data_IF_867754653154
#
_entry.id   IF_867754653154
#
_cell.length_a   1.000
_cell.length_b   1.000
_cell.length_c   1.000
_cell.angle_alpha   90.00
_cell.angle_beta   90.00
_cell.angle_gamma   90.00
#
_symmetry.space_group_name_H-M   'P 1'
#
loop_
_entity.id
_entity.type
_entity.pdbx_description
1 polymer ?
#
# COMPACT_ATOMS: atom_id res chain seq x y z
N UNK A 1 -1.26 -22.75 -7.90
CA UNK A 1 -1.90 -21.25 -7.79
C UNK A 1 -0.83 -20.99 -6.73
N UNK A 2 -0.65 -19.63 -6.57
CA UNK A 2 0.50 -18.80 -5.90
C UNK A 2 -0.43 -18.10 -4.92
N UNK A 3 -0.25 -18.95 -3.52
CA UNK A 3 -1.26 -18.49 -2.21
C UNK A 3 -0.52 -16.62 -2.42
N UNK A 4 0.19 -16.59 -2.19
CA UNK A 4 0.79 -15.09 -2.33
C UNK A 4 1.58 -14.38 -3.95
N UNK A 5 0.49 -13.80 -4.51
CA UNK A 5 1.22 -13.32 -6.12
C UNK A 5 2.03 -12.23 -5.86
N UNK A 6 2.09 -11.47 -5.14
CA UNK A 6 2.77 -10.08 -4.28
C UNK A 6 4.34 -10.57 -4.10
N UNK A 7 4.66 -11.75 -3.21
CA UNK A 7 5.96 -12.38 -2.81
C UNK A 7 7.17 -11.96 -3.34
N UNK A 8 7.94 -11.33 -2.96
CA UNK A 8 9.30 -10.71 -3.83
C UNK A 8 8.73 -10.04 -4.97
N UNK A 9 7.77 -9.13 -5.37
CA UNK A 9 7.81 -8.29 -6.58
C UNK A 9 7.56 -6.72 -5.71
N UNK A 10 7.71 -5.70 -6.84
CA UNK A 10 7.17 -4.33 -6.52
C UNK A 10 6.01 -4.17 -7.42
N UNK A 11 4.91 -3.29 -6.87
CA UNK A 11 3.44 -3.41 -7.06
C UNK A 11 3.63 -1.69 -6.55
N UNK A 12 3.39 -1.14 -8.38
CA UNK A 12 2.94 -0.08 -7.58
C UNK A 12 1.40 0.43 -7.97
N UNK A 13 0.97 1.39 -7.04
CA UNK A 13 -0.55 1.48 -7.59
C UNK A 13 -0.48 3.37 -7.41
N UNK A 14 -1.61 3.47 -7.93
CA UNK A 14 -1.90 5.10 -8.78
C UNK A 14 -3.38 4.67 -7.95
N UNK A 15 -3.81 6.17 -7.32
CA UNK A 15 -5.29 6.10 -6.49
C UNK A 15 -5.82 7.55 -7.24
N UNK A 16 -7.17 7.33 -7.59
CA UNK A 16 -7.97 7.84 -8.70
C UNK A 16 -9.17 8.53 -7.80
N UNK A 17 -8.86 8.10 -6.75
CA UNK A 17 -10.14 8.74 -5.34
C UNK A 17 -9.73 8.69 -4.25
N UNK A 18 -10.51 9.48 -3.38
CA UNK A 18 -9.73 9.42 -1.67
C UNK A 18 -8.98 10.64 -1.48
N UNK A 19 -8.16 10.42 -0.29
CA UNK A 19 -7.06 11.49 0.40
C UNK A 19 -5.97 11.28 -0.77
N UNK A 20 -6.01 10.34 -1.26
CA UNK A 20 -4.50 10.08 -1.98
C UNK A 20 -4.52 10.41 -3.52
N UNK A 21 -6.10 10.66 -3.64
CA UNK A 21 -6.52 10.60 -5.29
C UNK A 21 -4.80 11.19 -6.22
N UNK A 22 -4.26 10.81 -7.97
CA UNK A 22 -3.51 11.39 -7.91
C UNK A 22 -2.34 11.32 -7.95
N UNK A 23 -1.57 10.62 -6.64
CA UNK A 23 -0.84 10.06 -6.15
C UNK A 23 -0.09 8.43 -6.51
N UNK A 24 0.94 8.07 -6.44
CA UNK A 24 1.24 6.71 -6.83
C UNK A 24 2.05 6.12 -6.06
N UNK A 25 1.88 5.12 -5.20
CA UNK A 25 2.84 4.05 -4.06
C UNK A 25 3.35 3.32 -4.67
N UNK A 26 4.64 2.99 -4.55
CA UNK A 26 5.15 1.61 -4.51
C UNK A 26 5.77 0.83 -3.30
N UNK A 27 4.67 -0.62 -3.51
CA UNK A 27 5.07 -1.33 -2.64
C UNK A 27 5.77 -2.71 -3.03
N UNK A 28 7.16 -2.42 -2.08
CA UNK A 28 7.85 -3.79 -2.62
C UNK A 28 7.63 -4.81 -1.35
N UNK A 29 7.29 -5.64 -1.60
CA UNK A 29 6.96 -7.28 -0.82
C UNK A 29 7.80 -8.19 -1.16
N UNK A 30 8.92 -8.27 -0.32
CA UNK A 30 9.84 -8.73 -0.02
C UNK A 30 9.69 -10.18 0.23
N UNK A 31 10.82 -10.95 -0.18
CA UNK A 31 10.86 -12.67 -0.15
C UNK A 31 10.65 -13.17 1.55
N UNK A 32 11.03 -12.46 2.64
CA UNK A 32 10.80 -12.68 4.31
C UNK A 32 9.13 -12.22 4.35
N UNK A 33 8.37 -11.65 3.92
CA UNK A 33 7.03 -11.46 4.60
C UNK A 33 6.96 -10.12 4.77
N UNK A 34 7.56 -8.89 4.22
CA UNK A 34 7.64 -7.62 4.92
C UNK A 34 7.54 -6.81 3.70
N UNK A 35 6.87 -6.02 3.81
CA UNK A 35 6.65 -5.07 2.98
C UNK A 35 6.95 -3.71 3.21
N UNK A 36 7.41 -2.94 1.93
CA UNK A 36 8.11 -1.46 2.17
C UNK A 36 7.56 -0.91 1.17
N UNK A 37 7.07 0.35 1.46
CA UNK A 37 6.35 1.55 0.50
C UNK A 37 7.15 2.75 0.42
N UNK A 38 6.80 3.54 -0.31
CA UNK A 38 7.54 4.98 -0.93
C UNK A 38 6.26 5.35 -1.96
N UNK A 39 5.72 6.66 -1.38
CA UNK A 39 5.39 7.77 -2.97
C UNK A 39 6.45 7.98 -3.81
N UNK A 40 6.14 7.88 -5.17
CA UNK A 40 6.30 8.21 -6.63
C UNK A 40 5.80 8.98 -7.19
N UNK A 41 6.10 10.34 -8.09
CA UNK A 41 5.86 10.95 -9.36
C UNK A 41 5.28 12.07 -8.08
N UNK A 42 5.50 12.37 -7.43
CA UNK A 42 5.10 13.70 -6.85
C UNK A 42 6.89 14.70 -6.35
N UNK A 43 6.88 16.15 -7.10
CA UNK A 43 8.57 16.81 -6.64
C UNK A 43 7.73 17.03 -5.01
N UNK A 44 9.14 16.90 -4.36
CA UNK A 44 9.22 17.07 -3.08
C UNK A 44 8.75 18.12 -1.83
N UNK A 45 7.62 17.40 -1.97
CA UNK A 45 6.68 18.11 -0.48
C UNK A 45 5.46 16.99 -0.55
N UNK A 46 5.75 16.40 1.19
CA UNK A 46 5.02 15.44 1.51
C UNK A 46 3.65 16.36 2.06
N UNK A 47 2.37 16.75 1.53
CA UNK A 47 1.42 17.15 2.17
C UNK A 47 0.52 15.92 2.66
N UNK A 48 1.06 15.48 3.15
CA UNK A 48 0.44 14.66 4.09
C UNK A 48 -0.88 14.86 4.61
N UNK A 49 -2.00 13.81 4.70
CA UNK A 49 -3.50 14.07 5.30
C UNK A 49 -3.43 15.03 6.09
N UNK A 50 -3.83 15.94 6.33
CA UNK A 50 -3.93 16.46 7.84
C UNK A 50 -5.64 16.47 8.06
N UNK A 51 -5.31 14.96 9.25
CA UNK A 51 -6.28 15.30 10.35
C UNK A 51 -5.70 13.97 11.46
N UNK A 52 -4.83 14.01 11.78
CA UNK A 52 -3.74 13.52 12.99
C UNK A 52 -2.49 13.88 12.67
N UNK A 53 -2.31 14.55 14.46
CA UNK A 53 -1.64 15.01 14.50
C UNK A 53 -0.12 13.68 14.47
N UNK A 54 0.84 13.69 14.11
CA UNK A 54 2.16 12.58 14.39
C UNK A 54 2.69 13.41 14.62
N UNK A 55 3.09 13.36 16.18
CA UNK A 55 4.43 13.33 16.84
C UNK A 55 5.47 13.55 15.68
N UNK A 56 6.49 15.00 15.51
CA UNK A 56 7.31 14.95 15.05
C UNK A 56 8.82 15.09 15.73
N UNK A 57 8.99 13.55 16.20
CA UNK A 57 10.47 12.87 16.64
C UNK A 57 10.92 12.23 14.66
N UNK A 58 12.58 13.44 14.51
CA UNK A 58 13.67 12.88 14.09
C UNK A 58 13.55 11.54 13.62
N UNK A 59 13.12 10.79 12.66
CA UNK A 59 13.19 9.24 11.97
C UNK A 59 12.04 8.95 10.94
N UNK A 60 12.92 8.67 10.13
CA UNK A 60 12.19 8.19 8.82
C UNK A 60 11.02 6.85 9.33
N UNK A 61 10.08 7.44 9.45
CA UNK A 61 9.11 6.07 9.92
C UNK A 61 9.71 5.13 9.47
N UNK A 62 9.79 4.15 9.64
CA UNK A 62 10.07 2.82 9.48
C UNK A 62 8.96 2.65 8.33
N UNK A 63 9.19 2.29 7.08
CA UNK A 63 8.59 2.38 5.99
C UNK A 63 8.63 0.81 5.60
N UNK A 64 8.69 -0.34 6.70
CA UNK A 64 8.44 -1.63 6.87
C UNK A 64 7.69 -2.18 7.60
N UNK A 65 6.85 -3.21 7.48
CA UNK A 65 6.16 -3.32 8.33
C UNK A 65 5.91 -5.46 7.83
N UNK A 66 5.61 -6.23 8.53
CA UNK A 66 4.80 -7.73 8.22
C UNK A 66 3.37 -7.32 7.48
N UNK A 67 3.39 -8.42 6.23
CA UNK A 67 2.28 -8.15 5.83
C UNK A 67 1.40 -9.41 5.93
N UNK A 68 0.03 -9.33 5.86
CA UNK A 68 -0.47 -10.29 5.85
C UNK A 68 -1.56 -10.22 4.10
N UNK A 69 -1.27 -11.68 3.85
CA UNK A 69 -2.53 -12.03 2.54
C UNK A 69 -3.10 -12.91 2.51
N UNK A 70 -4.44 -13.38 2.04
CA UNK A 70 -5.40 -14.04 1.16
C UNK A 70 -6.15 -14.03 0.34
N UNK A 71 -5.90 -14.92 -0.21
CA UNK A 71 -7.33 -15.30 -1.48
C UNK A 71 -8.60 -15.30 -1.30
N UNK A 72 -8.92 -14.18 -1.68
CA UNK A 72 -10.50 -13.58 -2.25
C UNK A 72 -11.33 -14.88 -3.20
N UNK A 73 -10.40 -15.04 -4.12
CA UNK A 73 -11.13 -16.09 -5.25
C UNK A 73 -9.31 -16.24 -6.07
N UNK A 74 -9.53 -16.72 -7.23
CA UNK A 74 -8.12 -16.80 -8.02
C UNK A 74 -7.51 -16.03 -8.68
N UNK A 75 -8.06 -14.85 -8.67
CA UNK A 75 -7.43 -12.92 -9.37
C UNK A 75 -7.48 -12.48 -8.41
N UNK A 76 -8.25 -12.38 -7.01
CA UNK A 76 -8.55 -11.39 -5.94
C UNK A 76 -7.82 -11.87 -5.12
N UNK A 77 -6.99 -10.37 -4.44
CA UNK A 77 -6.53 -11.23 -2.76
C UNK A 77 -6.41 -9.99 -2.36
N UNK A 78 -6.88 -10.51 -0.59
CA UNK A 78 -7.01 -9.17 0.28
C UNK A 78 -5.09 -9.15 0.75
N UNK A 79 -4.65 -8.25 0.47
CA UNK A 79 -3.34 -8.08 1.66
C UNK A 79 -3.80 -6.64 2.55
N UNK A 80 -3.45 -6.93 3.94
CA UNK A 80 -2.89 -6.32 4.84
C UNK A 80 -2.04 -6.05 5.98
N UNK A 81 -1.38 -4.49 5.96
CA UNK A 81 0.10 -4.67 6.96
C UNK A 81 -0.81 -3.18 8.11
N UNK A 82 -0.13 -3.21 9.41
CA UNK A 82 -0.31 -2.65 10.37
C UNK A 82 1.09 -1.94 10.21
N UNK A 83 1.27 -0.71 10.18
CA UNK A 83 2.81 0.14 10.00
C UNK A 83 2.84 0.48 11.47
N UNK A 84 4.32 1.03 12.16
CA UNK A 84 4.69 1.52 13.00
C UNK A 84 3.88 2.99 13.10
N UNK A 85 3.52 3.88 12.30
CA UNK A 85 2.37 4.73 12.38
C UNK A 85 1.26 4.97 13.24
N UNK A 86 1.10 2.69 13.03
CA UNK A 86 -0.32 3.35 13.67
C UNK A 86 -1.59 3.10 12.72
N UNK A 87 -1.26 3.42 11.46
CA UNK A 87 -2.42 2.54 10.44
C UNK A 87 -2.05 1.49 10.08
N UNK A 88 -3.17 0.89 9.99
CA UNK A 88 -3.09 -0.26 8.90
C UNK A 88 -3.87 -0.19 7.32
N UNK A 89 -3.31 -0.66 6.59
CA UNK A 89 -3.60 -0.43 5.05
C UNK A 89 -4.06 -1.52 5.33
N UNK A 90 -5.12 -1.81 4.73
CA UNK A 90 -6.00 -2.96 3.74
C UNK A 90 -6.32 -2.85 2.06
N UNK A 91 -5.84 -3.97 1.52
CA UNK A 91 -6.07 -3.34 0.14
C UNK A 91 -6.71 -4.59 -0.47
N UNK A 92 -7.64 -4.96 -1.48
CA UNK A 92 -8.02 -5.84 -2.21
C UNK A 92 -7.04 -5.40 -3.31
N UNK A 93 -6.68 -6.52 -4.10
CA UNK A 93 -6.16 -6.35 -5.42
C UNK A 93 -7.13 -7.47 -6.70
N UNK A 94 -7.52 -6.95 -7.62
CA UNK A 94 -8.21 -7.58 -8.35
C UNK A 94 -6.75 -7.55 -9.84
N UNK A 95 -6.40 -8.89 -9.88
CA UNK A 95 -5.31 -8.98 -10.96
C UNK A 95 -5.73 -9.21 -12.21
N UNK A 96 -6.79 -10.09 -12.65
CA UNK A 96 -7.51 -9.46 -13.82
C UNK A 96 -7.61 -8.40 -14.32
N UNK A 97 -7.82 -7.69 -13.30
CA UNK A 97 -8.28 -6.11 -13.58
C UNK A 97 -7.21 -4.72 -13.45
N UNK A 98 -6.42 -5.32 -12.81
CA UNK A 98 -4.83 -4.11 -12.43
C UNK A 98 -5.78 -3.29 -11.65
N UNK A 99 -6.92 -3.58 -10.78
CA UNK A 99 -7.50 -2.53 -10.21
C UNK A 99 -7.51 -2.80 -8.28
N UNK A 100 -6.93 -1.99 -7.73
CA UNK A 100 -6.66 -1.85 -6.21
C UNK A 100 -8.10 -1.11 -5.52
N UNK A 101 -8.83 -1.50 -4.52
CA UNK A 101 -9.77 -0.83 -3.37
C UNK A 101 -8.50 -0.76 -1.85
N UNK A 102 -8.18 0.40 -1.36
CA UNK A 102 -7.48 0.14 -0.38
C UNK A 102 -8.28 1.04 0.98
N UNK A 103 -8.76 0.75 2.10
CA UNK A 103 -8.77 0.98 3.56
C UNK A 103 -8.01 1.75 4.08
N UNK A 104 -7.15 2.73 4.22
CA UNK A 104 -6.33 3.33 5.13
C UNK A 104 -7.12 3.52 6.49
N UNK A 105 -6.95 3.03 7.86
CA UNK A 105 -7.59 3.30 9.18
C UNK A 105 -6.34 2.91 10.34
N UNK A 106 -6.91 4.07 11.03
CA UNK A 106 -6.26 3.63 12.54
C UNK A 106 -7.52 4.01 13.53
N UNK A 107 -7.01 4.77 14.72
CA UNK A 107 -7.94 4.64 15.92
C UNK A 107 -8.98 5.87 15.61
N UNK A 108 -8.30 6.89 14.41
CA UNK A 108 -9.22 7.99 14.58
C UNK A 108 -10.11 8.33 12.92
N UNK A 109 -9.37 7.36 11.81
CA UNK A 109 -9.21 7.82 10.61
C UNK A 109 -10.23 6.22 10.09
N UNK A 110 -10.92 6.10 9.24
CA UNK A 110 -11.33 5.38 8.22
C UNK A 110 -12.06 5.54 6.77
N UNK A 111 -10.47 5.72 5.53
CA UNK A 111 -10.65 6.22 4.49
C UNK A 111 -10.50 5.22 3.54
N UNK A 112 -11.45 4.91 2.41
CA UNK A 112 -11.72 4.48 0.96
C UNK A 112 -10.77 5.15 0.23
N UNK A 113 -9.95 4.49 -0.62
CA UNK A 113 -9.57 5.07 -1.70
C UNK A 113 -8.95 3.83 -2.98
N UNK A 114 -9.10 4.38 -3.80
CA UNK A 114 -9.72 3.06 -5.12
C UNK A 114 -8.69 3.60 -6.32
N UNK A 115 -8.14 2.51 -7.13
CA UNK A 115 -7.33 3.15 -8.23
C UNK A 115 -6.72 2.03 -8.82
N UNK A 116 -5.75 1.75 -9.64
CA UNK A 116 -4.72 0.97 -10.38
C UNK A 116 -3.79 0.62 -10.14
N UNK A 117 -3.46 -0.85 -10.15
CA UNK A 117 -1.78 -1.35 -9.86
C UNK A 117 -1.32 -2.11 -10.93
N UNK A 118 0.15 -1.81 -11.19
CA UNK A 118 0.64 -2.17 -11.92
C UNK A 118 2.08 -3.14 -10.81
N UNK A 119 2.27 -4.11 -11.46
CA UNK A 119 3.59 -5.02 -11.20
C UNK A 119 4.85 -4.47 -11.95
N UNK A 120 5.86 -3.66 -11.05
CA UNK A 120 6.52 -3.46 -11.57
C UNK A 120 7.78 -3.94 -11.23
N UNK A 121 7.87 -4.67 -12.43
CA UNK A 121 8.97 -5.74 -12.03
C UNK A 121 10.52 -5.57 -11.89
N UNK A 122 11.34 -6.14 -11.70
CA UNK A 122 12.87 -6.31 -11.05
C UNK A 122 13.16 -7.03 -12.02
N UNK A 123 13.61 -6.30 -13.26
CA UNK A 123 14.49 -7.27 -14.02
C UNK A 123 15.88 -7.73 -13.53
N UNK A 124 15.96 -9.46 -13.25
CA UNK A 124 17.07 -9.57 -12.81
C UNK A 124 18.18 -9.06 -11.72
#
# INVERSE_FOLDING_TARGET
>A
MESDPVRGKTIRWTYEDGPMAGKSFEHSFRSDGTVTWRETGAEKTPKQPTNGERKTGKGQVDSQAKYEISPVNDEVYAVSYLSASGYTLTSVLDFARGTVVSVASNEKELVVQRGTFEVAERVG
#
